data_IF_523114042278
#
_entry.id   IF_523114042278
#
_cell.length_a   1.000
_cell.length_b   1.000
_cell.length_c   1.000
_cell.angle_alpha   90.00
_cell.angle_beta   90.00
_cell.angle_gamma   90.00
#
_symmetry.space_group_name_H-M   'P 1'
#
loop_
_entity.id
_entity.type
_entity.pdbx_description
1 polymer ?
#
# COMPACT_ATOMS: atom_id res chain seq x y z
N UNK A 1 -11.33 33.47 47.83
CA UNK A 1 -11.72 31.99 47.24
C UNK A 1 -11.06 31.40 46.42
N UNK A 2 -10.32 30.62 46.19
CA UNK A 2 -9.39 29.87 45.33
C UNK A 2 -10.34 29.36 44.36
N UNK A 3 -10.25 29.45 43.19
CA UNK A 3 -10.12 28.48 41.91
C UNK A 3 -9.57 27.78 41.91
N UNK A 4 -9.78 26.52 42.65
CA UNK A 4 -9.61 24.81 41.99
C UNK A 4 -9.96 24.55 40.86
N UNK A 5 -8.86 24.48 39.87
CA UNK A 5 -8.91 24.11 38.66
C UNK A 5 -9.11 23.47 38.69
N UNK A 6 -10.18 22.29 38.32
CA UNK A 6 -10.37 20.82 37.72
C UNK A 6 -9.18 20.41 36.54
N UNK A 7 -8.36 20.30 37.03
CA UNK A 7 -7.49 19.45 36.54
C UNK A 7 -8.23 18.50 35.65
N UNK A 8 -8.46 18.37 33.66
CA UNK A 8 -8.48 17.08 33.17
C UNK A 8 -7.75 15.93 33.66
N UNK A 9 -8.25 15.01 33.95
CA UNK A 9 -7.90 13.59 34.04
C UNK A 9 -7.16 13.14 32.95
N UNK A 10 -5.70 12.38 33.21
CA UNK A 10 -4.66 11.69 32.05
C UNK A 10 -5.54 11.10 31.00
N UNK A 11 -6.73 11.20 31.58
CA UNK A 11 -7.48 10.03 30.52
C UNK A 11 -8.30 10.78 29.30
N UNK A 12 -8.94 11.85 29.77
CA UNK A 12 -9.06 13.30 29.03
C UNK A 12 -8.60 13.19 28.03
N UNK A 13 -6.96 14.07 28.57
CA UNK A 13 -5.91 14.52 27.73
C UNK A 13 -5.71 13.62 26.72
N UNK A 14 -5.61 11.85 27.05
CA UNK A 14 -5.41 11.33 26.27
C UNK A 14 -6.24 10.68 25.31
N UNK A 15 -7.21 10.75 25.69
CA UNK A 15 -8.54 10.51 24.29
C UNK A 15 -8.70 12.02 23.53
N UNK A 16 -8.34 13.30 24.04
CA UNK A 16 -8.51 14.60 23.31
C UNK A 16 -7.23 14.37 22.17
N UNK A 17 -6.12 14.16 22.58
CA UNK A 17 -4.50 13.52 21.97
C UNK A 17 -5.17 13.00 20.58
N UNK A 18 -5.25 11.61 20.90
CA UNK A 18 -6.17 10.46 20.11
C UNK A 18 -7.10 10.94 18.85
N UNK A 19 -8.01 11.54 19.04
CA UNK A 19 -8.95 12.37 18.47
C UNK A 19 -8.13 13.21 17.73
N UNK A 20 -7.31 14.31 18.36
CA UNK A 20 -6.75 15.35 17.18
C UNK A 20 -5.84 14.42 16.28
N UNK A 21 -4.88 13.02 17.05
CA UNK A 21 -4.72 12.42 15.53
C UNK A 21 -5.38 11.76 14.43
N UNK A 22 -6.04 11.38 15.11
CA UNK A 22 -6.88 10.43 14.22
C UNK A 22 -7.68 11.41 13.16
N UNK A 23 -8.16 12.85 13.28
CA UNK A 23 -8.46 13.95 12.56
C UNK A 23 -7.32 14.38 11.96
N UNK A 24 -6.30 14.48 12.14
CA UNK A 24 -5.26 15.08 11.49
C UNK A 24 -4.47 13.84 10.16
N UNK A 25 -4.91 12.70 10.61
CA UNK A 25 -4.41 11.34 9.80
C UNK A 25 -5.89 11.16 8.47
N UNK A 26 -6.69 11.77 9.38
CA UNK A 26 -8.15 11.73 8.13
C UNK A 26 -8.16 12.97 6.91
N UNK A 27 -7.64 13.53 7.74
CA UNK A 27 -7.29 14.84 6.92
C UNK A 27 -6.14 15.22 5.45
N UNK A 28 -5.30 13.99 6.01
CA UNK A 28 -4.20 14.06 5.21
C UNK A 28 -4.21 12.99 4.39
N UNK A 29 -5.45 11.75 4.15
CA UNK A 29 -5.08 10.49 3.81
C UNK A 29 -5.22 10.96 2.07
N UNK A 30 -6.29 11.81 1.94
CA UNK A 30 -5.73 11.94 -0.08
C UNK A 30 -4.09 12.81 0.08
N UNK A 31 -3.31 13.08 0.37
CA UNK A 31 -2.19 13.21 0.43
C UNK A 31 -1.19 12.53 -0.04
N UNK A 32 -1.32 11.00 0.08
CA UNK A 32 -0.52 10.10 0.02
C UNK A 32 -1.07 9.16 -1.58
N UNK A 33 -0.63 9.18 -2.47
CA UNK A 33 -0.77 8.57 -3.63
C UNK A 33 -0.25 7.24 -3.79
N UNK A 34 -1.42 6.35 -3.52
CA UNK A 34 -1.07 4.97 -3.89
C UNK A 34 -0.97 4.00 -4.70
N UNK A 35 -0.15 3.34 -5.58
CA UNK A 35 -0.50 2.31 -6.57
C UNK A 35 -0.53 0.71 -6.10
N UNK A 36 -1.53 0.39 -6.61
CA UNK A 36 -1.32 -1.21 -6.07
C UNK A 36 -0.90 -2.23 -7.30
N UNK A 37 0.07 -2.68 -6.98
CA UNK A 37 0.81 -3.99 -8.03
C UNK A 37 0.08 -5.30 -7.28
N UNK A 38 -0.50 -6.13 -8.13
CA UNK A 38 -1.28 -7.39 -7.79
C UNK A 38 -1.44 -8.48 -9.26
N UNK A 39 -1.40 -9.62 -8.61
CA UNK A 39 -2.11 -10.47 -9.66
C UNK A 39 -3.02 -9.96 -10.36
N UNK A 40 -3.65 -10.31 -11.77
CA UNK A 40 -4.75 -9.74 -12.85
C UNK A 40 -5.37 -11.26 -12.92
N UNK A 41 -3.95 -12.53 -12.97
CA UNK A 41 -4.84 -14.08 -13.35
C UNK A 41 -4.95 -14.61 -11.70
N UNK A 42 -6.07 -15.42 -11.23
CA UNK A 42 -7.41 -15.82 -11.78
C UNK A 42 -8.16 -14.06 -11.93
N UNK A 43 -9.09 -14.59 -12.55
CA UNK A 43 -9.75 -12.97 -12.74
C UNK A 43 -10.51 -12.28 -12.00
N UNK A 44 -10.82 -13.34 -10.53
CA UNK A 44 -10.89 -12.91 -9.38
C UNK A 44 -9.99 -12.05 -8.32
N UNK A 45 -8.43 -11.92 -9.13
CA UNK A 45 -7.76 -11.67 -8.09
C UNK A 45 -7.62 -9.71 -8.97
N UNK A 46 -7.90 -9.45 -10.05
CA UNK A 46 -7.96 -8.40 -10.66
C UNK A 46 -9.22 -7.42 -9.66
N UNK A 47 -10.16 -8.46 -9.55
CA UNK A 47 -11.65 -7.92 -9.14
C UNK A 47 -11.39 -7.66 -7.29
N UNK A 48 -10.56 -8.65 -7.01
CA UNK A 48 -10.31 -8.24 -5.50
C UNK A 48 -9.63 -6.86 -5.39
N UNK A 49 -8.37 -6.48 -5.96
CA UNK A 49 -7.90 -5.81 -6.32
C UNK A 49 -8.33 -4.27 -6.42
N UNK A 50 -9.27 -4.21 -7.12
CA UNK A 50 -10.18 -3.35 -7.51
C UNK A 50 -11.49 -2.93 -6.51
N UNK A 51 -11.71 -4.35 -5.92
CA UNK A 51 -12.67 -4.09 -4.37
C UNK A 51 -11.91 -3.39 -3.47
N UNK A 52 -10.24 -4.06 -3.04
CA UNK A 52 -9.60 -3.31 -2.00
C UNK A 52 -9.54 -1.54 -2.34
N UNK A 53 -9.16 -1.30 -4.00
CA UNK A 53 -8.91 -0.30 -4.22
C UNK A 53 -10.37 1.38 -4.14
N UNK A 54 -11.16 0.30 -3.95
CA UNK A 54 -12.55 0.87 -3.82
C UNK A 54 -12.74 1.21 -2.86
N UNK A 55 -12.68 0.28 -2.05
CA UNK A 55 -12.60 0.46 -0.28
C UNK A 55 -12.00 1.68 0.04
N UNK A 56 -10.69 1.64 -0.16
CA UNK A 56 -9.72 2.65 0.35
C UNK A 56 -9.75 3.93 -0.40
N UNK A 57 -10.59 4.28 -1.65
CA UNK A 57 -10.91 5.23 -1.89
C UNK A 57 -12.16 5.88 -1.04
N UNK A 58 -12.96 4.90 -1.09
CA UNK A 58 -14.10 5.31 0.07
C UNK A 58 -13.91 6.04 1.58
N UNK A 59 -12.70 5.91 1.92
CA UNK A 59 -11.52 6.06 3.19
C UNK A 59 -10.90 7.40 2.68
N UNK A 60 -11.19 8.02 1.69
CA UNK A 60 -10.37 9.02 1.62
C UNK A 60 -8.98 8.75 1.06
N UNK A 61 -8.65 7.65 0.67
CA UNK A 61 -7.02 7.46 0.21
C UNK A 61 -7.25 7.74 -1.53
N UNK A 62 -6.03 8.11 -2.03
CA UNK A 62 -6.09 8.31 -3.48
C UNK A 62 -5.23 6.78 -3.74
N UNK A 63 -6.18 6.38 -4.45
CA UNK A 63 -5.13 4.77 -4.83
C UNK A 63 -5.68 4.78 -6.50
N UNK A 64 -4.68 4.29 -6.66
CA UNK A 64 -4.64 3.64 -8.53
C UNK A 64 -4.16 2.34 -8.53
N UNK A 65 -4.72 1.74 -9.71
CA UNK A 65 -4.22 0.01 -10.04
C UNK A 65 -4.17 0.73 -11.81
N UNK A 66 -3.03 -0.39 -12.50
CA UNK A 66 -2.91 -0.12 -13.94
C UNK A 66 -4.02 -0.31 -14.97
N UNK A 67 -4.35 -1.15 -14.29
CA UNK A 67 -5.93 -1.36 -15.56
C UNK A 67 -6.79 -0.73 -15.55
N UNK A 68 -7.42 -0.05 -14.69
CA UNK A 68 -7.99 1.15 -14.33
C UNK A 68 -7.64 2.73 -15.36
N UNK A 69 -6.34 2.25 -15.34
CA UNK A 69 -5.61 3.77 -15.80
C UNK A 69 -6.12 3.40 -17.37
N UNK A 70 -7.42 4.29 -17.93
CA UNK A 70 -7.49 3.82 -19.78
C UNK A 70 -6.41 4.25 -20.24
N UNK A 71 -6.39 3.53 -21.63
CA UNK A 71 -6.07 3.23 -22.67
C UNK A 71 -5.02 4.21 -22.96
N UNK A 72 -3.17 3.57 -22.56
CA UNK A 72 -2.04 4.72 -22.76
C UNK A 72 -1.93 3.79 -24.34
N UNK A 73 -1.31 4.79 -24.82
CA UNK A 73 -1.60 4.47 -26.44
C UNK A 73 -0.26 3.86 -26.29
N UNK A 74 0.50 3.45 -25.61
CA UNK A 74 2.16 2.64 -25.85
C UNK A 74 1.64 1.54 -26.08
N UNK A 75 2.76 1.07 -27.34
CA UNK A 75 2.89 0.17 -28.14
C UNK A 75 4.07 -1.02 -27.11
N UNK A 76 4.09 -0.71 -25.93
CA UNK A 76 4.35 -2.28 -25.04
C UNK A 76 3.95 -1.71 -23.91
N UNK A 77 4.47 -2.80 -22.56
CA UNK A 77 3.62 -2.87 -21.32
C UNK A 77 4.83 -1.84 -21.01
N UNK A 78 6.16 -2.00 -21.33
CA UNK A 78 7.02 -1.24 -20.15
C UNK A 78 6.59 0.22 -20.52
N UNK A 79 6.26 1.04 -21.79
CA UNK A 79 6.07 1.89 -22.07
C UNK A 79 4.74 2.47 -21.48
N UNK A 80 3.90 1.64 -21.49
CA UNK A 80 2.78 2.00 -20.55
C UNK A 80 2.55 1.92 -19.42
N UNK A 81 3.83 1.24 -18.71
CA UNK A 81 3.93 1.11 -17.01
C UNK A 81 5.10 2.24 -16.73
N UNK A 82 5.62 2.87 -17.47
CA UNK A 82 6.45 3.76 -17.40
C UNK A 82 5.50 5.52 -17.60
N UNK A 83 4.86 5.42 -18.28
CA UNK A 83 3.88 6.53 -18.15
C UNK A 83 3.03 6.60 -16.91
N UNK A 84 2.84 5.24 -17.08
CA UNK A 84 1.72 5.28 -15.49
C UNK A 84 2.74 5.76 -14.35
N UNK A 85 3.56 5.85 -14.23
CA UNK A 85 4.75 5.73 -13.11
C UNK A 85 4.48 7.47 -13.07
N UNK A 86 5.01 8.18 -14.28
CA UNK A 86 5.25 9.44 -14.52
C UNK A 86 4.03 10.25 -14.14
N UNK A 87 3.05 9.54 -14.67
CA UNK A 87 1.88 10.69 -14.54
C UNK A 87 1.48 10.60 -13.14
N UNK A 88 1.37 9.20 -12.55
CA UNK A 88 0.90 8.97 -10.97
C UNK A 88 1.79 9.66 -10.21
N UNK A 89 3.07 9.45 -10.20
CA UNK A 89 4.28 9.80 -9.22
C UNK A 89 3.94 9.62 -7.91
N UNK A 90 3.27 7.78 -7.91
CA UNK A 90 3.09 7.61 -6.19
C UNK A 90 3.77 7.73 -5.36
N UNK A 91 3.72 8.05 -3.84
CA UNK A 91 4.17 7.91 -2.84
C UNK A 91 4.65 6.51 -2.69
N UNK A 92 3.90 6.01 -2.63
CA UNK A 92 3.96 4.26 -2.00
C UNK A 92 3.44 3.46 -2.86
N UNK A 93 4.29 2.53 -3.77
CA UNK A 93 3.62 1.06 -4.83
C UNK A 93 3.87 0.01 -3.53
N UNK A 94 2.25 -0.31 -3.45
CA UNK A 94 2.41 -2.00 -2.45
C UNK A 94 2.16 -3.21 -3.80
N UNK A 95 2.95 -3.84 -3.58
CA UNK A 95 3.15 -5.72 -4.48
C UNK A 95 1.94 -6.16 -3.35
N UNK A 96 1.19 -6.71 -4.05
CA UNK A 96 0.12 -8.11 -3.63
C UNK A 96 0.65 -8.91 -3.90
N UNK A 97 0.69 -9.83 -2.68
CA UNK A 97 0.72 -11.43 -3.07
C UNK A 97 -0.12 -12.36 -2.51
N UNK A 98 -1.02 -12.60 -3.44
CA UNK A 98 -2.38 -13.59 -2.71
C UNK A 98 -2.14 -14.83 -2.95
N UNK A 99 -2.61 -15.83 -2.32
CA UNK A 99 -2.33 -16.98 -2.55
C UNK A 99 -2.90 -18.22 -3.58
N UNK A 100 -4.27 -17.19 -4.09
CA UNK A 100 -4.86 -17.51 -5.55
C UNK A 100 -3.89 -17.12 -6.56
N UNK A 101 -2.92 -15.74 -6.67
CA UNK A 101 -2.87 -14.99 -7.66
C UNK A 101 -1.37 -15.53 -8.23
N UNK A 102 -1.48 -15.52 -9.46
CA UNK A 102 -0.10 -15.97 -10.13
C UNK A 102 1.13 -14.61 -9.52
N UNK A 103 1.88 -14.94 -9.04
CA UNK A 103 2.95 -14.04 -8.17
C UNK A 103 3.83 -13.42 -9.48
N UNK A 104 3.57 -14.05 -11.26
CA UNK A 104 4.58 -13.66 -11.84
C UNK A 104 4.43 -12.35 -12.46
N UNK A 105 3.48 -11.80 -12.68
CA UNK A 105 3.27 -10.70 -13.16
C UNK A 105 3.74 -9.67 -11.86
N UNK A 106 3.21 -9.81 -10.80
CA UNK A 106 3.80 -8.53 -9.65
C UNK A 106 5.22 -8.75 -9.51
N UNK A 107 5.74 -10.00 -9.51
CA UNK A 107 7.46 -9.76 -9.74
C UNK A 107 7.68 -9.25 -11.52
N UNK A 108 7.16 -9.16 -12.22
CA UNK A 108 8.04 -8.06 -13.47
C UNK A 108 7.69 -7.23 -13.30
N UNK A 109 6.59 -6.80 -12.72
CA UNK A 109 6.69 -5.68 -12.32
C UNK A 109 7.55 -4.22 -11.43
N UNK A 110 7.56 -5.92 -10.47
CA UNK A 110 8.68 -5.30 -8.75
C UNK A 110 10.44 -4.66 -9.99
N UNK A 111 10.21 -5.65 -10.69
CA UNK A 111 11.60 -6.00 -11.68
C UNK A 111 11.73 -4.65 -12.22
N UNK A 112 10.65 -4.68 -12.85
CA UNK A 112 10.89 -3.01 -13.79
C UNK A 112 10.55 -1.72 -13.48
N UNK A 113 10.09 -1.60 -12.24
CA UNK A 113 10.10 -0.70 -10.83
C UNK A 113 11.82 -0.62 -10.88
N UNK A 114 12.45 -1.45 -9.88
CA UNK A 114 13.30 -1.82 -9.76
C UNK A 114 14.86 -1.09 -11.29
N UNK A 115 14.32 -1.83 -12.26
CA UNK A 115 15.09 -1.08 -13.70
C UNK A 115 15.24 0.30 -13.65
N UNK A 116 13.80 1.26 -13.83
CA UNK A 116 13.52 2.19 -13.88
C UNK A 116 13.70 3.29 -13.14
N UNK A 117 13.61 3.05 -11.83
CA UNK A 117 13.63 3.90 -10.73
C UNK A 117 15.35 4.04 -10.19
N UNK A 118 15.75 2.91 -10.26
CA UNK A 118 16.99 1.82 -9.52
C UNK A 118 16.44 1.63 -8.08
N UNK A 119 16.99 0.61 -7.85
CA UNK A 119 16.99 -0.49 -6.73
C UNK A 119 16.70 0.36 -5.18
N UNK A 120 17.75 1.19 -4.50
CA UNK A 120 17.47 2.20 -3.60
C UNK A 120 16.39 3.23 -4.09
N UNK A 121 15.78 3.87 -5.17
CA UNK A 121 14.57 4.64 -5.21
C UNK A 121 13.37 3.79 -5.07
N UNK A 122 13.32 2.40 -5.70
CA UNK A 122 12.43 1.87 -5.54
C UNK A 122 12.19 1.18 -4.15
N UNK A 123 12.86 1.15 -3.25
CA UNK A 123 13.00 0.46 -2.12
C UNK A 123 12.19 1.06 -1.36
N UNK A 124 12.66 2.95 -1.11
CA UNK A 124 12.01 3.74 -0.44
C UNK A 124 10.43 3.90 -0.90
N UNK A 125 9.79 3.48 -2.06
CA UNK A 125 8.25 3.21 -1.95
C UNK A 125 7.63 1.86 -2.22
N UNK A 126 8.47 1.20 -2.17
CA UNK A 126 7.85 -0.51 -2.34
C UNK A 126 7.45 -1.09 -1.13
N UNK A 127 6.15 -1.48 -0.88
CA UNK A 127 5.61 -2.41 0.33
C UNK A 127 5.34 -3.58 -0.41
N UNK A 128 5.53 -4.28 0.63
CA UNK A 128 5.05 -6.05 0.10
C UNK A 128 3.75 -6.16 1.18
N UNK A 129 2.87 -6.89 0.32
CA UNK A 129 1.73 -7.30 1.24
C UNK A 129 1.94 -8.89 0.51
N UNK A 130 1.65 -9.81 1.66
CA UNK A 130 1.95 -11.42 1.46
C UNK A 130 1.05 -12.15 2.07
N UNK A 131 -0.10 -12.77 1.59
CA UNK A 131 -0.74 -13.74 2.04
C UNK A 131 -0.32 -14.73 2.73
N UNK A 132 -0.17 -15.19 4.42
CA UNK A 132 0.38 -16.07 4.93
C UNK A 132 0.25 -17.80 4.51
N UNK A 133 -1.03 -17.78 3.72
CA UNK A 133 -1.29 -19.04 3.20
C UNK A 133 -0.77 -19.35 1.66
N UNK A 134 -0.02 -18.21 1.22
CA UNK A 134 0.83 -18.14 0.44
C UNK A 134 1.97 -19.44 0.85
N UNK A 135 2.04 -20.62 0.71
CA UNK A 135 3.40 -21.55 0.96
C UNK A 135 4.42 -20.77 -0.09
N UNK A 136 5.23 -20.36 0.43
CA UNK A 136 6.88 -20.25 -0.11
C UNK A 136 6.87 -20.00 -1.72
N UNK A 137 6.89 -18.82 -2.26
CA UNK A 137 6.50 -18.79 -3.75
C UNK A 137 8.03 -19.53 -4.20
N UNK A 138 7.83 -20.88 -4.22
CA UNK A 138 9.11 -21.45 -4.78
C UNK A 138 10.29 -21.62 -5.83
N UNK A 139 9.35 -20.44 -6.44
CA UNK A 139 9.92 -19.50 -7.79
C UNK A 139 9.93 -18.14 -7.91
N UNK A 140 11.06 -17.48 -6.37
CA UNK A 140 10.99 -16.25 -6.58
C UNK A 140 12.50 -16.27 -7.48
N UNK A 141 12.28 -15.39 -8.44
CA UNK A 141 13.87 -14.87 -8.44
C UNK A 141 14.67 -14.67 -7.38
N UNK A 142 15.97 -14.62 -7.53
CA UNK A 142 17.15 -14.32 -6.43
C UNK A 142 16.73 -12.82 -5.79
N UNK A 143 16.84 -12.22 -6.45
CA UNK A 143 16.36 -10.60 -6.88
C UNK A 143 15.70 -10.51 -5.57
N UNK A 144 14.44 -11.09 -5.49
CA UNK A 144 13.14 -10.63 -4.91
C UNK A 144 13.20 -11.01 -3.36
N UNK A 145 14.41 -12.13 -3.15
CA UNK A 145 14.89 -12.33 -1.90
C UNK A 145 15.98 -11.10 -1.28
N UNK A 146 16.55 -10.09 -2.00
CA UNK A 146 17.28 -8.86 -1.76
C UNK A 146 16.21 -8.25 -1.27
N UNK A 147 15.21 -7.74 -2.39
CA UNK A 147 14.33 -6.31 -2.08
C UNK A 147 13.24 -6.71 -1.14
N UNK A 148 13.02 -8.42 -0.50
CA UNK A 148 12.28 -8.79 1.08
C UNK A 148 13.08 -8.50 1.83
N UNK A 149 14.66 -8.72 1.77
CA UNK A 149 15.09 -8.51 2.80
C UNK A 149 15.38 -6.87 3.35
N UNK A 150 14.84 -5.88 1.85
CA UNK A 150 15.45 -4.26 2.29
C UNK A 150 14.15 -3.64 2.24
N UNK A 151 13.03 -3.90 1.37
CA UNK A 151 11.83 -3.37 2.26
C UNK A 151 10.77 -4.10 3.26
N UNK A 152 10.26 -2.91 3.72
CA UNK A 152 9.27 -3.50 4.41
C UNK A 152 8.21 -4.46 3.54
N UNK A 153 8.19 -5.98 4.77
CA UNK A 153 7.01 -6.68 4.33
C UNK A 153 5.81 -6.71 5.41
N UNK A 154 4.46 -6.89 4.37
CA UNK A 154 3.61 -7.30 5.40
C UNK A 154 2.78 -8.75 5.03
N UNK A 155 2.53 -9.54 7.01
CA UNK A 155 1.73 -10.21 6.34
C UNK A 155 0.03 -10.26 6.59
N UNK A 156 -0.76 -10.88 5.74
CA UNK A 156 -2.15 -10.64 5.95
C UNK A 156 -2.79 -12.28 5.85
N UNK A 157 -4.12 -12.00 6.48
CA UNK A 157 -4.68 -13.25 6.20
C UNK A 157 -6.39 -12.98 6.04
N UNK A 158 -6.73 -13.15 5.02
CA UNK A 158 -8.52 -13.13 4.82
C UNK A 158 -8.73 -13.99 5.18
N UNK A 159 -9.54 -13.88 6.43
CA UNK A 159 -10.37 -14.71 7.27
C UNK A 159 -10.86 -14.58 8.75
N UNK A 160 -11.12 -15.27 9.39
CA UNK A 160 -11.40 -15.01 10.76
C UNK A 160 -10.70 -14.59 11.70
N UNK A 161 -9.14 -14.95 11.39
CA UNK A 161 -7.81 -14.82 12.59
C UNK A 161 -6.97 -14.12 11.63
N UNK A 162 -6.49 -12.55 12.25
CA UNK A 162 -5.72 -11.82 12.05
C UNK A 162 -5.64 -10.26 11.06
N UNK A 163 -5.00 -9.63 10.46
CA UNK A 163 -5.38 -8.32 9.86
C UNK A 163 -5.43 -8.82 8.60
N UNK A 164 -6.54 -8.05 8.35
CA UNK A 164 -6.88 -8.44 6.51
C UNK A 164 -6.06 -7.32 5.98
N UNK A 165 -6.06 -8.37 4.36
CA UNK A 165 -5.37 -7.52 3.53
C UNK A 165 -5.76 -5.81 3.40
N UNK A 166 -7.16 -5.29 3.73
CA UNK A 166 -7.49 -4.50 3.40
C UNK A 166 -6.51 -3.54 4.82
N UNK A 167 -6.46 -4.19 6.33
CA UNK A 167 -5.97 -3.24 7.33
C UNK A 167 -4.46 -3.03 7.27
N UNK A 168 -3.72 -4.21 6.51
CA UNK A 168 -2.16 -3.83 6.05
C UNK A 168 -2.69 -2.81 5.38
N UNK A 169 -2.50 -2.79 4.31
CA UNK A 169 -2.54 -1.35 3.07
C UNK A 169 -3.07 -0.21 3.49
N UNK A 170 -4.46 -0.12 4.65
CA UNK A 170 -4.53 0.94 4.89
C UNK A 170 -3.65 1.21 5.97
N UNK A 171 -2.74 0.29 6.95
CA UNK A 171 -2.03 1.00 8.06
C UNK A 171 -0.40 1.24 7.24
N UNK A 172 -0.23 0.79 6.17
CA UNK A 172 1.43 1.52 5.12
C UNK A 172 0.20 2.71 4.78
N UNK A 173 -0.61 2.95 4.34
CA UNK A 173 -1.16 4.68 4.03
C UNK A 173 -1.06 5.70 4.75
N UNK A 174 -1.72 4.84 6.19
CA UNK A 174 -1.40 5.70 7.38
C UNK A 174 0.02 6.44 7.94
N UNK A 175 0.87 5.14 7.94
CA UNK A 175 2.02 5.03 8.60
C UNK A 175 3.03 6.11 7.14
N UNK A 176 2.58 6.13 5.82
CA UNK A 176 3.39 7.35 4.76
C UNK A 176 2.24 8.47 5.06
N UNK A 177 1.23 8.58 5.59
CA UNK A 177 0.87 9.92 6.05
C UNK A 177 1.32 11.11 7.24
N UNK A 178 1.58 10.24 8.24
CA UNK A 178 2.42 10.74 9.38
C UNK A 178 4.00 10.18 9.16
N UNK A 179 4.72 9.57 8.40
CA UNK A 179 6.01 10.24 7.65
C UNK A 179 5.87 11.51 6.43
N UNK A 180 5.38 11.71 5.85
CA UNK A 180 5.14 12.95 5.24
C UNK A 180 4.81 14.25 5.80
N UNK A 181 3.47 13.95 6.58
CA UNK A 181 3.22 14.99 7.17
C UNK A 181 3.51 14.97 9.32
N UNK A 182 4.50 14.96 9.62
CA UNK A 182 5.42 14.74 10.73
C UNK A 182 4.35 14.82 11.95
N UNK A 183 2.89 14.15 11.90
CA UNK A 183 1.78 13.80 12.64
C UNK A 183 2.38 12.74 14.02
#
# INVERSE_FOLDING_TARGET
>A
MTNRGRGTSAREEWDAEATSFSAKLKKHLPDVCVLLLGPGYPPDQLETRKSLANRLRGAGCQVFIMEELGPVTAIDINTKFEGILDRINPDVIVALFTKQGSPHAVIFEVGFLCGHLGIENALKKLRFCIDRKLRKVDVLPRYFDYLMAKAEYYEFCDGIEGRTLYDRVFSIIQDEVVRKHKI
#
